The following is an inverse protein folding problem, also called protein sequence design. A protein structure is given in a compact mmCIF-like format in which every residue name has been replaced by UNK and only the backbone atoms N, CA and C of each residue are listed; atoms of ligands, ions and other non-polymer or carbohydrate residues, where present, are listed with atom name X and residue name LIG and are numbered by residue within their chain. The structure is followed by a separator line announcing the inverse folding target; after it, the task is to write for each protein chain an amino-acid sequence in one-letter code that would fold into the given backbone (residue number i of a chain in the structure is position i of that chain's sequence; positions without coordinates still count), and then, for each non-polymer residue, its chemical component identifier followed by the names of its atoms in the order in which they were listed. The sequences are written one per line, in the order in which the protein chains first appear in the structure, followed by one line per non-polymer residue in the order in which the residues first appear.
data_IF_412026523509
#
_entry.id   IF_412026523509
#
_cell.length_a   1.000
_cell.length_b   1.000
_cell.length_c   1.000
_cell.angle_alpha   90.00
_cell.angle_beta   90.00
_cell.angle_gamma   90.00
#
_symmetry.space_group_name_H-M   'P 1'
#
loop_
_entity.id
_entity.type
_entity.pdbx_description
1 polymer ?
#
# COMPACT_ATOMS: atom_id res chain seq x y z
N UNK A 1 6.20 -21.32 -14.75
CA UNK A 1 7.04 -20.55 -14.66
C UNK A 1 8.18 -21.29 -13.72
N UNK A 2 9.17 -21.31 -13.53
CA UNK A 2 9.79 -22.00 -12.17
C UNK A 2 9.77 -20.99 -11.12
N UNK A 3 9.51 -21.80 -10.53
CA UNK A 3 9.26 -21.11 -9.13
C UNK A 3 9.91 -20.14 -8.52
N UNK A 4 11.67 -20.93 -8.43
CA UNK A 4 12.67 -19.83 -8.27
C UNK A 4 13.12 -18.26 -9.11
N UNK A 5 12.67 -17.93 -9.99
CA UNK A 5 12.20 -17.27 -11.40
C UNK A 5 11.06 -16.21 -10.72
N UNK A 6 9.77 -16.67 -10.12
CA UNK A 6 9.16 -16.17 -9.72
C UNK A 6 9.70 -15.10 -8.75
N UNK A 7 9.71 -15.98 -7.62
CA UNK A 7 10.77 -15.18 -6.54
C UNK A 7 11.94 -13.94 -6.94
N UNK A 8 12.43 -13.98 -7.80
CA UNK A 8 13.58 -13.91 -8.04
C UNK A 8 13.03 -12.41 -9.15
N UNK A 9 11.97 -12.55 -9.56
CA UNK A 9 11.19 -11.52 -10.20
C UNK A 9 9.86 -10.69 -8.97
N UNK A 10 9.67 -11.23 -8.12
CA UNK A 10 9.62 -10.31 -6.87
C UNK A 10 10.42 -9.52 -6.34
N UNK A 11 11.43 -10.10 -5.76
CA UNK A 11 12.76 -9.60 -5.39
C UNK A 11 13.06 -8.20 -6.01
N UNK A 12 13.01 -8.66 -7.72
CA UNK A 12 14.14 -7.49 -8.40
C UNK A 12 12.33 -6.28 -8.63
N UNK A 13 11.04 -6.53 -8.25
CA UNK A 13 10.10 -5.51 -8.44
C UNK A 13 9.74 -4.76 -6.76
N UNK A 14 10.67 -5.19 -5.57
CA UNK A 14 10.55 -4.95 -4.61
C UNK A 14 11.59 -3.67 -4.42
N UNK A 15 12.84 -4.16 -5.28
CA UNK A 15 14.05 -3.27 -4.92
C UNK A 15 14.14 -1.98 -5.56
N UNK A 16 13.16 -2.60 -6.94
CA UNK A 16 12.76 -1.36 -8.12
C UNK A 16 12.10 -0.14 -7.49
N UNK A 17 10.75 -0.84 -6.26
CA UNK A 17 10.44 0.52 -5.55
C UNK A 17 10.65 0.79 -5.05
N UNK A 18 11.75 0.82 -3.80
CA UNK A 18 12.35 0.77 -3.30
C UNK A 18 13.00 1.70 -3.54
N UNK A 19 14.29 1.67 -4.55
CA UNK A 19 15.21 2.27 -5.01
C UNK A 19 14.58 3.65 -5.90
N UNK A 20 13.43 3.46 -6.58
CA UNK A 20 12.64 4.50 -7.28
C UNK A 20 12.17 5.27 -6.09
N UNK A 21 11.85 5.17 -5.02
CA UNK A 21 11.50 6.15 -4.03
C UNK A 21 12.55 6.78 -3.30
N UNK A 22 13.70 6.20 -3.00
CA UNK A 22 15.12 6.58 -2.72
C UNK A 22 15.87 7.15 -3.65
N UNK A 23 15.85 7.26 -4.87
CA UNK A 23 16.14 7.87 -6.15
C UNK A 23 15.45 9.71 -6.22
N UNK A 24 13.99 9.36 -6.43
CA UNK A 24 12.94 10.86 -6.05
C UNK A 24 13.32 11.41 -4.81
N UNK A 25 13.43 10.69 -3.81
CA UNK A 25 13.30 11.76 -2.62
C UNK A 25 14.64 11.96 -2.19
N UNK A 26 15.93 11.65 -2.59
CA UNK A 26 17.41 12.33 -2.76
C UNK A 26 17.70 13.13 -3.79
N UNK A 27 16.73 13.45 -4.37
CA UNK A 27 17.06 14.13 -5.29
C UNK A 27 17.83 13.76 -7.12
N UNK A 28 18.35 12.20 -6.68
CA UNK A 28 19.76 11.57 -7.47
C UNK A 28 17.97 11.38 -9.16
N UNK A 29 17.20 11.28 -9.53
CA UNK A 29 16.02 11.57 -10.38
C UNK A 29 15.48 12.63 -10.07
N UNK A 30 15.80 13.63 -11.25
CA UNK A 30 15.07 14.75 -11.07
C UNK A 30 13.01 14.79 -11.84
N UNK A 31 13.16 13.77 -12.49
CA UNK A 31 12.04 13.73 -13.41
C UNK A 31 11.21 12.65 -12.70
N UNK A 32 9.71 13.53 -12.64
CA UNK A 32 8.74 12.71 -12.21
C UNK A 32 8.42 10.90 -12.84
N UNK A 33 8.45 11.54 -14.55
CA UNK A 33 8.38 10.27 -15.40
C UNK A 33 9.16 9.13 -14.98
N UNK A 34 10.42 9.26 -14.55
CA UNK A 34 11.57 8.14 -14.46
C UNK A 34 11.04 6.91 -13.53
N UNK A 35 10.91 8.49 -12.05
CA UNK A 35 9.86 7.17 -11.04
C UNK A 35 8.46 6.57 -11.36
N UNK A 36 7.80 7.17 -12.17
CA UNK A 36 6.21 6.72 -12.77
C UNK A 36 6.53 5.79 -13.28
N UNK A 37 7.78 5.46 -14.39
CA UNK A 37 8.10 4.26 -15.02
C UNK A 37 8.72 3.42 -14.72
N UNK A 38 9.28 3.24 -13.52
CA UNK A 38 9.95 2.49 -12.80
C UNK A 38 9.16 1.75 -11.32
N UNK A 39 8.02 2.77 -11.21
CA UNK A 39 6.82 2.05 -10.20
C UNK A 39 6.07 1.43 -11.39
N UNK A 40 5.56 1.59 -12.32
CA UNK A 40 4.88 0.31 -12.94
C UNK A 40 5.37 -0.87 -13.43
N UNK A 41 6.44 -0.91 -14.03
CA UNK A 41 7.43 -1.57 -14.06
C UNK A 41 7.59 -2.80 -12.86
N UNK A 42 7.95 -2.20 -11.38
CA UNK A 42 8.11 -2.77 -9.95
C UNK A 42 6.57 -3.39 -9.63
N UNK A 43 5.26 -2.54 -10.01
CA UNK A 43 4.13 -3.08 -10.11
C UNK A 43 3.93 -4.22 -10.48
N UNK A 44 4.23 -4.24 -11.88
CA UNK A 44 4.07 -5.52 -12.42
C UNK A 44 4.48 -6.96 -11.93
N UNK A 45 6.14 -6.34 -11.66
CA UNK A 45 6.39 -7.43 -11.46
C UNK A 45 6.30 -8.17 -10.15
N UNK A 46 5.93 -7.10 -8.92
CA UNK A 46 5.22 -7.75 -7.75
C UNK A 46 4.10 -8.49 -8.05
N UNK A 47 3.28 -7.62 -8.87
CA UNK A 47 2.08 -8.52 -9.19
C UNK A 47 1.87 -10.06 -9.77
N UNK A 48 3.15 -10.37 -10.90
CA UNK A 48 3.39 -11.47 -10.86
C UNK A 48 3.81 -12.55 -9.70
N UNK A 49 4.03 -12.22 -8.93
CA UNK A 49 4.97 -12.91 -7.51
C UNK A 49 3.44 -13.45 -7.12
N UNK A 50 3.06 -12.03 -6.69
CA UNK A 50 1.76 -12.06 -6.29
C UNK A 50 0.53 -13.20 -6.48
N UNK A 51 0.36 -13.24 -7.98
CA UNK A 51 -0.28 -14.22 -8.33
C UNK A 51 -0.09 -15.73 -8.15
N UNK A 52 1.18 -15.72 -8.24
CA UNK A 52 1.79 -17.35 -7.87
C UNK A 52 1.35 -17.66 -6.73
N UNK A 53 1.94 -16.51 -5.36
CA UNK A 53 1.35 -16.78 -4.23
C UNK A 53 0.26 -16.98 -3.69
N UNK A 54 -0.81 -16.39 -4.60
CA UNK A 54 -1.97 -16.71 -4.14
C UNK A 54 -2.57 -15.36 -3.23
N UNK A 55 -1.56 -14.11 -3.25
CA UNK A 55 -1.58 -13.12 -2.42
C UNK A 55 -2.73 -11.77 -3.31
N UNK A 56 -3.97 -12.34 -3.48
CA UNK A 56 -4.71 -11.35 -4.17
C UNK A 56 -5.02 -9.95 -3.56
N UNK A 57 -5.09 -9.79 -2.18
CA UNK A 57 -4.92 -8.46 -1.30
C UNK A 57 -3.40 -7.58 -2.09
N UNK A 58 -2.25 -8.06 -2.37
CA UNK A 58 -1.31 -7.78 -2.89
C UNK A 58 -1.50 -7.23 -4.40
N UNK A 59 -2.17 -8.54 -4.78
CA UNK A 59 -2.60 -8.41 -6.93
C UNK A 59 -2.87 -7.07 -6.78
N UNK A 60 -3.83 -6.77 -6.15
CA UNK A 60 -4.96 -5.49 -6.17
C UNK A 60 -4.07 -3.79 -5.85
N UNK A 61 -3.58 -4.21 -4.56
CA UNK A 61 -2.74 -3.15 -4.58
C UNK A 61 -1.78 -2.89 -5.56
N UNK A 62 -1.03 -3.42 -5.87
CA UNK A 62 -0.08 -3.03 -6.86
C UNK A 62 -0.74 -3.41 -8.40
N UNK A 63 -1.87 -3.13 -8.91
CA UNK A 63 -2.85 -3.14 -9.37
C UNK A 63 -3.31 -1.60 -9.41
N UNK A 64 -3.91 -1.43 -8.44
CA UNK A 64 -4.31 -0.13 -7.74
C UNK A 64 -3.14 1.09 -8.43
N UNK A 65 -1.86 0.53 -7.99
CA UNK A 65 -0.60 1.58 -7.81
C UNK A 65 -0.02 1.87 -9.70
N UNK A 66 -0.12 0.27 -10.20
CA UNK A 66 -0.22 1.03 -11.57
C UNK A 66 -0.87 1.59 -12.36
N UNK A 67 -2.39 1.64 -11.83
CA UNK A 67 -3.09 1.94 -12.76
C UNK A 67 -3.19 3.70 -12.16
N UNK A 68 -3.15 4.24 -10.99
CA UNK A 68 -2.67 5.70 -10.66
C UNK A 68 -1.56 6.06 -10.99
N UNK A 69 -0.40 5.48 -11.48
CA UNK A 69 1.19 5.78 -11.75
C UNK A 69 0.33 6.34 -13.46
N UNK A 70 -0.38 5.10 -13.65
CA UNK A 70 -0.66 5.37 -15.37
C UNK A 70 -1.30 6.79 -15.72
N UNK A 71 -2.39 7.02 -14.74
CA UNK A 71 -3.51 8.14 -14.93
C UNK A 71 -2.73 9.26 -14.80
N UNK A 72 -1.31 9.53 -13.75
CA UNK A 72 -0.55 10.17 -13.54
C UNK A 72 0.13 10.54 -15.27
N UNK A 73 0.91 9.48 -15.47
CA UNK A 73 1.47 9.75 -16.83
C UNK A 73 0.49 10.53 -18.12
N UNK A 74 -1.21 10.19 -18.00
CA UNK A 74 -1.32 11.02 -18.74
C UNK A 74 -2.50 11.72 -18.36
N UNK A 75 -1.87 12.31 -17.19
CA UNK A 75 -2.98 13.52 -16.39
C UNK A 75 -4.20 13.48 -16.37
N UNK A 76 -4.76 11.94 -16.37
CA UNK A 76 -5.66 12.20 -16.31
C UNK A 76 -6.39 11.97 -14.36
N UNK A 77 -7.42 13.47 -13.93
CA UNK A 77 -7.86 14.31 -13.06
C UNK A 77 -8.68 13.03 -12.10
N UNK A 78 -8.34 12.18 -11.42
CA UNK A 78 -9.23 11.25 -10.47
C UNK A 78 -9.74 12.47 -9.34
N UNK A 79 -11.47 12.44 -9.53
CA UNK A 79 -11.75 13.35 -8.31
C UNK A 79 -12.39 12.40 -7.59
N UNK A 80 -12.70 12.71 -5.99
CA UNK A 80 -13.34 11.80 -5.69
C UNK A 80 -14.18 13.04 -5.13
N UNK A 81 -16.04 12.86 -4.42
CA UNK A 81 -16.33 13.21 -3.69
C UNK A 81 -16.31 13.30 -2.35
N UNK A 82 -16.67 14.60 -1.78
CA UNK A 82 -16.53 14.52 -0.11
C UNK A 82 -17.38 13.37 0.82
N UNK A 83 -18.23 13.06 -0.05
CA UNK A 83 -18.84 11.82 1.00
C UNK A 83 -18.13 10.42 1.20
N UNK A 84 -16.94 10.43 0.26
CA UNK A 84 -16.30 9.45 0.01
C UNK A 84 -15.34 9.19 1.21
N UNK A 85 -15.26 10.12 1.94
CA UNK A 85 -14.10 9.80 3.53
C UNK A 85 -15.11 9.31 4.65
N UNK A 86 -16.47 9.74 5.08
CA UNK A 86 -17.09 9.17 6.05
C UNK A 86 -17.29 7.46 5.50
N UNK A 87 -17.58 7.42 4.09
CA UNK A 87 -17.82 6.04 4.12
C UNK A 87 -16.59 5.54 4.27
N UNK A 88 -15.46 5.83 4.07
CA UNK A 88 -14.40 5.26 4.15
C UNK A 88 -13.93 4.59 5.23
N UNK A 89 -13.90 5.67 6.34
CA UNK A 89 -13.99 5.31 7.79
C UNK A 89 -14.91 4.54 8.30
N UNK A 90 -16.20 4.56 7.75
CA UNK A 90 -17.35 3.29 8.55
C UNK A 90 -16.82 1.89 7.69
N UNK A 91 -16.50 2.31 6.33
CA UNK A 91 -16.25 0.71 6.04
C UNK A 91 -14.70 0.18 6.70
N UNK A 92 -14.53 0.84 7.03
CA UNK A 92 -13.02 0.51 7.23
C UNK A 92 -13.20 -0.10 9.14
N UNK A 93 -13.89 0.44 9.84
CA UNK A 93 -14.43 0.15 11.19
C UNK A 93 -14.87 -1.12 11.29
N UNK A 94 -16.33 -1.14 10.45
CA UNK A 94 -17.02 -2.29 10.30
C UNK A 94 -16.45 -3.47 9.83
N UNK A 95 -15.20 -3.33 8.67
CA UNK A 95 -14.77 -5.02 8.57
C UNK A 95 -13.45 -5.06 9.23
N UNK A 96 -13.20 -3.99 10.33
CA UNK A 96 -12.35 -4.37 11.16
C UNK A 96 -13.02 -5.29 12.42
N UNK A 97 -13.59 -4.44 12.77
CA UNK A 97 -14.77 -4.94 13.80
C UNK A 97 -15.23 -6.62 13.35
N UNK A 98 -15.59 -6.58 12.16
CA UNK A 98 -15.67 -8.24 11.38
C UNK A 98 -15.02 -9.09 11.70
N UNK A 99 -13.55 -8.98 11.23
CA UNK A 99 -12.43 -9.45 10.89
C UNK A 99 -12.23 -9.72 12.54
N UNK A 100 -12.37 -8.98 13.51
CA UNK A 100 -11.62 -9.52 14.92
C UNK A 100 -12.78 -10.44 15.51
N UNK A 101 -14.00 -10.46 15.60
CA UNK A 101 -14.82 -11.00 15.70
C UNK A 101 -14.55 -12.69 15.22
N UNK A 102 -14.24 -12.68 14.27
CA UNK A 102 -13.87 -14.04 13.42
C UNK A 102 -12.62 -14.73 13.90
N UNK A 103 -11.75 -13.51 14.68
CA UNK A 103 -10.18 -13.96 15.51
C UNK A 103 -10.94 -14.32 16.32
N UNK A 104 -12.11 -13.53 16.99
CA UNK A 104 -12.02 -14.17 19.03
C UNK A 104 -12.55 -15.45 18.61
N UNK A 105 -13.73 -15.56 17.56
CA UNK A 105 -14.48 -17.08 17.27
C UNK A 105 -13.50 -18.15 17.05
N UNK A 106 -12.14 -17.89 16.72
CA UNK A 106 -11.61 -19.03 16.37
C UNK A 106 -11.16 -18.86 15.21
N UNK A 107 -11.80 -18.50 13.93
CA UNK A 107 -11.93 -18.28 12.83
C UNK A 107 -10.53 -18.00 12.23
N UNK A 108 -9.42 -17.74 12.92
CA UNK A 108 -8.27 -17.25 12.32
C UNK A 108 -8.07 -16.78 10.83
N UNK A 109 -8.73 -17.94 9.67
CA UNK A 109 -8.57 -17.70 8.50
C UNK A 109 -9.30 -16.50 7.73
N UNK A 110 -10.54 -17.04 8.11
CA UNK A 110 -11.42 -15.82 7.72
C UNK A 110 -11.19 -14.33 8.13
N UNK A 111 -10.82 -14.49 9.58
CA UNK A 111 -10.87 -12.73 10.02
C UNK A 111 -9.31 -12.36 9.54
N UNK A 112 -7.91 -13.16 9.49
CA UNK A 112 -7.14 -12.36 8.38
C UNK A 112 -7.08 -12.06 6.52
N UNK A 113 -7.97 -12.85 6.29
CA UNK A 113 -8.61 -12.34 4.75
C UNK A 113 -9.67 -11.04 4.88
N UNK A 114 -10.29 -10.74 5.52
CA UNK A 114 -11.03 -9.74 6.21
C UNK A 114 -9.81 -8.67 6.66
N UNK A 115 -9.45 -8.69 7.11
CA UNK A 115 -8.16 -7.31 7.60
C UNK A 115 -7.02 -7.54 6.08
N UNK A 116 -6.90 -8.60 5.35
CA UNK A 116 -6.09 -8.41 4.59
C UNK A 116 -6.60 -7.47 3.31
N UNK A 117 -8.23 -8.02 2.60
CA UNK A 117 -9.07 -6.67 1.85
C UNK A 117 -9.31 -5.87 2.52
N UNK A 118 -9.44 -5.26 4.03
CA UNK A 118 -9.17 -4.13 4.32
C UNK A 118 -8.13 -3.14 4.14
N UNK A 119 -7.37 -3.77 4.02
CA UNK A 119 -5.67 -3.04 4.01
C UNK A 119 -5.74 -2.81 2.40
N UNK A 120 -6.56 -3.84 1.55
CA UNK A 120 -6.49 -3.48 0.73
C UNK A 120 -7.40 -1.64 -0.36
N UNK A 121 -8.42 -1.74 0.26
CA UNK A 121 -8.93 -0.86 0.28
C UNK A 121 -8.53 0.26 1.13
N UNK A 122 -8.10 0.15 2.12
CA UNK A 122 -7.08 1.02 3.12
C UNK A 122 -6.16 2.00 2.53
N UNK A 123 -5.45 1.30 1.86
CA UNK A 123 -4.10 1.86 0.92
C UNK A 123 -4.87 2.63 -0.53
N UNK A 124 -5.90 2.18 -1.12
CA UNK A 124 -6.02 2.69 -2.50
C UNK A 124 -7.09 4.01 -1.93
N UNK A 125 -7.76 3.58 -1.13
CA UNK A 125 -8.57 4.72 -0.47
C UNK A 125 -8.30 5.77 -0.22
N UNK A 126 -7.53 5.67 0.96
CA UNK A 126 -6.36 6.53 1.68
C UNK A 126 -5.69 8.00 0.44
N UNK A 127 -4.79 6.94 -0.14
CA UNK A 127 -4.20 7.43 -1.72
C UNK A 127 -4.98 8.34 -2.07
N UNK A 128 -5.93 8.15 -2.86
CA UNK A 128 -6.92 9.03 -3.42
C UNK A 128 -7.84 9.87 -2.58
N UNK A 129 -8.15 9.65 -1.33
CA UNK A 129 -8.39 10.75 -0.59
C UNK A 129 -7.42 11.54 0.10
N UNK A 130 -6.33 11.68 -0.19
CA UNK A 130 -4.98 12.62 -0.15
C UNK A 130 -4.63 13.06 -0.92
N UNK A 131 -4.67 12.60 -2.25
CA UNK A 131 -4.38 13.58 -3.62
C UNK A 131 -5.71 14.34 -3.99
N UNK A 132 -6.82 14.11 -3.11
CA UNK A 132 -7.96 14.95 -3.51
C UNK A 132 -8.37 15.91 -2.58
N UNK A 133 -7.02 16.10 -1.57
CA UNK A 133 -6.75 17.09 -0.49
C UNK A 133 -8.41 16.53 0.72
N UNK A 134 -8.81 15.29 0.88
CA UNK A 134 -10.00 14.87 1.85
C UNK A 134 -8.92 14.36 2.86
N UNK A 135 -7.44 14.13 2.69
CA UNK A 135 -6.98 13.55 4.54
C UNK A 135 -6.14 14.48 4.26
N UNK A 136 -5.26 14.83 5.33
CA UNK A 136 -4.31 15.76 6.03
C UNK A 136 -3.18 14.61 5.64
N UNK A 137 -1.97 14.93 5.60
CA UNK A 137 -0.59 14.72 5.50
C UNK A 137 -0.43 13.73 6.54
N UNK A 138 -0.64 13.94 7.74
CA UNK A 138 -0.73 13.19 9.06
C UNK A 138 -1.60 11.70 8.93
N UNK A 139 -2.93 12.16 8.86
CA UNK A 139 -3.94 11.24 8.96
C UNK A 139 -3.87 10.47 7.35
N UNK A 140 -3.22 10.57 6.31
CA UNK A 140 -2.87 9.56 5.22
C UNK A 140 -1.48 8.67 5.92
N UNK A 141 -0.22 9.17 6.49
CA UNK A 141 0.51 8.40 7.24
C UNK A 141 -0.18 7.38 8.02
N UNK A 142 -1.08 8.00 9.32
CA UNK A 142 -1.44 7.25 10.08
C UNK A 142 -2.72 5.85 9.70
N UNK A 143 -3.02 6.43 8.51
CA UNK A 143 -3.91 5.66 7.82
C UNK A 143 -2.74 4.47 7.01
N UNK A 144 -2.15 4.63 6.23
CA UNK A 144 -0.80 3.54 5.32
C UNK A 144 -0.30 2.79 6.77
N UNK A 145 0.16 3.22 7.89
CA UNK A 145 0.98 2.66 8.69
C UNK A 145 0.02 1.19 9.42
N UNK A 146 -1.42 1.91 9.76
CA UNK A 146 -2.53 0.96 10.42
C UNK A 146 -2.70 -0.04 9.05
N UNK A 147 -2.63 0.37 8.01
CA UNK A 147 -2.90 -0.59 6.50
C UNK A 147 -1.68 -1.58 6.64
N UNK A 148 -0.67 -1.11 6.56
CA UNK A 148 0.12 -2.13 6.47
C UNK A 148 0.47 -2.96 7.36
N UNK A 149 0.48 -2.17 8.78
CA UNK A 149 0.19 -3.50 9.69
C UNK A 149 -0.87 -5.15 10.08
N UNK A 150 -1.90 -4.42 9.16
CA UNK A 150 -2.83 -5.11 8.81
C UNK A 150 -2.80 -6.43 7.90
N UNK A 151 -2.11 -5.92 6.96
CA UNK A 151 -2.01 -6.64 5.61
C UNK A 151 -0.61 -7.49 5.96
N UNK A 152 0.12 -7.48 6.79
CA UNK A 152 1.26 -8.50 6.96
C UNK A 152 0.81 -9.89 7.67
N UNK A 153 -0.34 -10.66 8.48
CA UNK A 153 -0.15 -11.38 8.92
C UNK A 153 -0.85 -12.33 7.52
N UNK A 154 -1.47 -11.87 6.86
CA UNK A 154 -1.64 -12.38 5.60
C UNK A 154 -0.28 -12.84 4.58
N UNK A 155 0.25 -11.72 4.57
CA UNK A 155 1.62 -11.83 3.61
C UNK A 155 2.16 -12.75 4.17
N UNK A 156 2.61 -13.15 5.50
CA UNK A 156 2.94 -14.10 6.25
C UNK A 156 2.47 -15.72 5.82
N UNK A 157 1.03 -15.57 6.30
CA UNK A 157 0.47 -16.92 5.94
C UNK A 157 0.75 -17.24 4.43
N UNK A 158 0.98 -16.54 3.24
CA UNK A 158 1.12 -16.81 1.68
C UNK A 158 2.77 -16.84 1.61
N UNK A 159 3.63 -16.44 2.38
CA UNK A 159 5.55 -16.27 2.25
C UNK A 159 5.56 -15.61 1.12
N UNK A 160 4.62 -14.47 0.88
CA UNK A 160 5.13 -13.55 -0.14
C UNK A 160 6.23 -12.70 0.91
N UNK A 161 7.35 -12.90 0.68
CA UNK A 161 8.31 -12.14 1.23
C UNK A 161 8.68 -11.07 0.67
N UNK A 162 8.86 -10.92 -0.55
CA UNK A 162 9.22 -9.70 -1.76
C UNK A 162 8.34 -8.50 -1.41
N UNK A 163 7.01 -8.65 -1.00
CA UNK A 163 5.85 -8.14 -0.73
C UNK A 163 6.12 -7.70 0.88
N UNK A 164 6.15 -8.63 1.75
CA UNK A 164 6.61 -8.76 2.86
C UNK A 164 7.58 -7.42 3.01
N UNK A 165 8.58 -7.38 2.54
CA UNK A 165 9.65 -6.26 2.25
C UNK A 165 9.51 -4.90 2.32
N UNK A 166 8.76 -4.84 0.79
CA UNK A 166 7.73 -3.84 0.68
C UNK A 166 7.06 -2.98 1.54
N UNK A 167 6.16 -3.72 2.23
CA UNK A 167 5.43 -3.39 3.63
C UNK A 167 6.14 -2.61 4.64
N UNK A 168 7.16 -3.40 5.40
CA UNK A 168 8.16 -3.17 6.18
C UNK A 168 8.64 -1.92 5.82
N UNK A 169 9.27 -1.33 4.51
CA UNK A 169 9.73 -0.08 4.01
C UNK A 169 8.68 1.08 4.08
N UNK A 170 7.49 0.67 3.62
CA UNK A 170 6.46 2.07 3.77
C UNK A 170 5.85 1.78 5.24
N UNK A 171 5.93 1.04 5.91
CA UNK A 171 5.92 1.43 7.59
C UNK A 171 6.94 2.22 7.87
N UNK A 172 7.93 2.35 7.48
CA UNK A 172 9.10 2.65 8.28
C UNK A 172 8.92 4.35 7.87
N UNK A 173 8.67 4.51 6.82
CA UNK A 173 8.20 5.82 5.78
C UNK A 173 7.18 6.78 6.65
N UNK A 174 5.93 5.85 6.68
CA UNK A 174 5.12 6.37 7.17
C UNK A 174 5.06 6.60 8.78
N UNK A 175 5.38 5.77 9.27
CA UNK A 175 6.00 6.42 10.96
C UNK A 175 6.95 7.60 10.70
N UNK A 176 7.73 7.82 10.18
CA UNK A 176 8.98 9.14 10.30
C UNK A 176 8.11 10.08 9.82
N UNK A 177 7.25 10.05 8.53
CA UNK A 177 5.97 10.88 7.78
C UNK A 177 5.63 11.24 9.45
N UNK A 178 4.80 10.76 10.63
CA UNK A 178 4.26 10.95 11.59
C UNK A 178 4.78 11.43 12.90
N UNK A 179 6.10 11.35 12.75
CA UNK A 179 7.00 11.72 13.80
C UNK A 179 7.50 13.27 13.47
N UNK A 180 7.62 13.17 12.15
CA UNK A 180 8.19 14.56 12.19
C UNK A 180 7.62 15.86 11.65
N UNK A 181 6.12 15.65 11.34
CA UNK A 181 5.21 16.31 11.52
C UNK A 181 4.87 16.72 13.05
N UNK A 182 4.61 15.31 13.50
CA UNK A 182 4.35 16.22 15.50
C UNK A 182 5.73 17.28 15.88
N UNK A 183 6.69 16.94 15.89
CA UNK A 183 8.02 17.78 15.86
C UNK A 183 7.71 19.33 15.36
N UNK A 184 6.89 19.15 14.06
CA UNK A 184 6.85 20.72 13.61
C UNK A 184 6.01 21.55 14.64
N UNK A 185 4.92 20.59 15.16
CA UNK A 185 3.57 21.02 15.44
C UNK A 185 4.08 21.81 16.65
N UNK A 186 5.05 21.05 17.64
CA UNK A 186 5.31 21.65 18.95
C UNK A 186 6.56 22.79 18.61
N UNK A 187 6.74 23.06 17.51
CA UNK A 187 7.86 24.49 17.05
C UNK A 187 7.10 25.67 16.97
N UNK A 188 5.83 25.62 17.50
CA UNK A 188 4.73 27.13 17.11
C UNK A 188 4.29 27.41 18.78
#
# INVERSE_FOLDING_TARGET
MNLMIVEMLGWLGTATYISAYILLTTGFISTERIYLNLNVIAAALVMIVSVAKASWPSVFINFFWGLITISQIVNYPLILSQWVKPIFQRFMMLSLGCALSFIFAGNHYVGVHILAWCSTVGYSSSYLLFLNGRLGIIEFHQWNFLVAIILIPQLLWVRNWPVIAIQVFWLGIALLGILHQYQRGKRI
#
